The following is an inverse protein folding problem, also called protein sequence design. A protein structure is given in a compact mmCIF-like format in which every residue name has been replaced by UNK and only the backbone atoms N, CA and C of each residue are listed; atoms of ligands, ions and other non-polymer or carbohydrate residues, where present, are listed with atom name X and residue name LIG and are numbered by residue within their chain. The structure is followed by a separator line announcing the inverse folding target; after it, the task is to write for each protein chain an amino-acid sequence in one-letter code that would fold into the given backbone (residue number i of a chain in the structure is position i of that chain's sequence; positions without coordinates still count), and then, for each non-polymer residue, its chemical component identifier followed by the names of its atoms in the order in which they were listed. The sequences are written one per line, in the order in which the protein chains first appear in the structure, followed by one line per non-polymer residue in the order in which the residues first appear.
data_IF_811275511543
#
_entry.id   IF_811275511543
#
_cell.length_a   1.000
_cell.length_b   1.000
_cell.length_c   1.000
_cell.angle_alpha   90.00
_cell.angle_beta   90.00
_cell.angle_gamma   90.00
#
_symmetry.space_group_name_H-M   'P 1'
#
loop_
_entity.id
_entity.type
_entity.pdbx_description
1 polymer ?
#
# COMPACT_ATOMS: atom_id res chain seq x y z
N UNK A 1 -21.38 -66.02 -52.26
CA UNK A 1 -19.95 -65.59 -53.08
C UNK A 1 -20.32 -64.05 -53.28
N UNK A 2 -19.73 -63.48 -52.23
CA UNK A 2 -19.46 -62.26 -52.91
C UNK A 2 -19.36 -61.22 -51.12
N UNK A 3 -17.73 -60.36 -51.05
CA UNK A 3 -17.55 -60.20 -49.54
C UNK A 3 -17.19 -59.15 -49.68
N UNK A 4 -18.28 -58.18 -48.77
CA UNK A 4 -17.78 -57.15 -48.52
C UNK A 4 -16.93 -56.40 -47.33
N UNK A 5 -16.22 -55.67 -48.03
CA UNK A 5 -15.03 -55.20 -47.05
C UNK A 5 -15.29 -54.10 -46.10
N UNK A 6 -15.14 -53.98 -44.80
CA UNK A 6 -15.45 -52.75 -44.11
C UNK A 6 -13.98 -52.06 -44.15
N UNK A 7 -14.06 -50.69 -44.47
CA UNK A 7 -12.97 -50.21 -44.11
C UNK A 7 -12.86 -48.99 -43.06
N UNK A 8 -12.21 -49.54 -41.74
CA UNK A 8 -12.19 -48.40 -40.29
C UNK A 8 -11.67 -47.15 -41.07
N UNK A 9 -12.53 -46.31 -40.88
CA UNK A 9 -12.14 -44.90 -40.17
C UNK A 9 -11.60 -44.45 -38.95
N UNK A 10 -10.00 -44.71 -39.19
CA UNK A 10 -9.14 -44.20 -38.00
C UNK A 10 -9.44 -42.67 -37.61
N UNK A 11 -9.83 -42.09 -36.80
CA UNK A 11 -10.49 -40.60 -36.39
C UNK A 11 -9.24 -40.19 -36.07
N UNK A 12 -8.12 -39.34 -35.72
CA UNK A 12 -6.85 -38.73 -35.46
C UNK A 12 -7.32 -37.76 -34.71
N UNK A 13 -7.64 -38.11 -33.45
CA UNK A 13 -8.04 -36.65 -32.51
C UNK A 13 -6.59 -36.22 -32.31
N UNK A 14 -6.34 -34.60 -33.04
CA UNK A 14 -5.47 -33.68 -32.78
C UNK A 14 -5.84 -33.22 -31.06
N UNK A 15 -4.83 -33.40 -30.34
CA UNK A 15 -4.92 -32.67 -28.68
C UNK A 15 -4.10 -31.34 -29.28
N UNK A 16 -4.98 -30.13 -29.41
CA UNK A 16 -3.89 -28.99 -29.63
C UNK A 16 -3.77 -28.34 -27.52
N UNK A 17 -2.57 -28.58 -27.30
CA UNK A 17 -2.18 -28.47 -26.34
C UNK A 17 -1.74 -26.83 -26.23
N UNK A 18 -2.91 -26.34 -25.37
CA UNK A 18 -2.81 -24.61 -25.20
C UNK A 18 -1.36 -24.15 -24.08
N UNK A 19 -0.90 -24.13 -24.65
CA UNK A 19 0.69 -23.33 -24.01
C UNK A 19 0.22 -21.74 -23.44
N UNK A 20 -0.26 -22.10 -22.24
CA UNK A 20 -0.48 -20.47 -21.55
C UNK A 20 1.09 -19.91 -21.24
N UNK A 21 1.58 -19.73 -21.80
CA UNK A 21 2.58 -18.85 -21.59
C UNK A 21 2.32 -17.69 -20.53
N UNK A 22 2.41 -18.25 -19.25
CA UNK A 22 2.60 -17.35 -18.04
C UNK A 22 3.97 -16.14 -18.52
N UNK A 23 2.97 -14.51 -18.55
CA UNK A 23 3.86 -13.65 -18.90
C UNK A 23 4.82 -13.37 -17.84
N UNK A 24 5.95 -13.95 -17.20
CA UNK A 24 6.89 -13.47 -16.02
C UNK A 24 7.11 -12.51 -16.27
N UNK A 25 6.20 -11.32 -15.28
CA UNK A 25 6.74 -9.98 -15.20
C UNK A 25 8.31 -9.64 -15.13
N UNK A 26 9.25 -8.95 -16.15
CA UNK A 26 10.23 -8.23 -16.00
C UNK A 26 10.74 -8.05 -14.45
N UNK A 27 11.51 -8.74 -14.02
CA UNK A 27 12.10 -8.56 -12.78
C UNK A 27 12.44 -6.88 -12.45
N UNK A 28 11.70 -6.10 -11.53
CA UNK A 28 11.58 -4.71 -11.17
C UNK A 28 13.07 -4.79 -10.95
N UNK A 29 13.42 -3.58 -11.63
CA UNK A 29 15.19 -2.75 -11.43
C UNK A 29 15.31 -3.02 -10.03
N UNK A 30 16.48 -3.74 -9.14
CA UNK A 30 16.97 -3.86 -8.09
C UNK A 30 16.81 -2.14 -7.71
N UNK A 31 17.01 -1.95 -6.34
CA UNK A 31 16.95 -0.68 -5.97
C UNK A 31 18.37 -0.34 -5.24
N UNK A 32 19.67 -1.20 -6.09
CA UNK A 32 20.77 -1.76 -5.36
C UNK A 32 21.14 -0.45 -4.93
N UNK A 33 21.91 -0.42 -3.40
CA UNK A 33 22.21 0.50 -2.62
C UNK A 33 21.48 1.67 -2.26
N UNK A 34 20.13 1.42 -2.46
CA UNK A 34 19.34 2.33 -1.46
C UNK A 34 19.04 2.14 -0.29
N UNK A 35 18.98 2.87 0.67
CA UNK A 35 18.65 2.50 2.13
C UNK A 35 17.47 3.17 2.58
N UNK A 36 16.41 2.49 3.44
CA UNK A 36 15.08 2.12 3.74
C UNK A 36 15.78 2.36 5.50
N UNK A 37 14.75 3.29 6.00
CA UNK A 37 14.61 2.98 7.39
C UNK A 37 13.00 2.23 7.61
N UNK A 38 13.00 1.18 8.25
CA UNK A 38 11.89 0.82 9.00
C UNK A 38 11.21 0.78 10.33
N UNK A 39 10.79 1.82 10.68
CA UNK A 39 10.48 2.32 12.01
C UNK A 39 8.75 1.46 12.37
N UNK A 40 9.13 1.07 13.65
CA UNK A 40 8.05 0.31 13.85
C UNK A 40 7.58 0.31 15.53
N UNK A 41 6.17 0.12 15.62
CA UNK A 41 6.02 0.21 17.66
C UNK A 41 4.56 0.41 17.36
N UNK A 42 3.95 1.23 18.41
CA UNK A 42 2.95 1.70 19.41
C UNK A 42 2.31 0.59 19.61
N UNK A 43 0.93 0.32 18.49
CA UNK A 43 0.07 -0.17 19.79
C UNK A 43 0.03 -2.16 18.88
N UNK A 44 0.96 -2.89 20.09
CA UNK A 44 0.68 -4.14 19.39
C UNK A 44 -0.79 -5.27 18.65
N UNK A 45 -1.69 -4.50 18.87
CA UNK A 45 -2.68 -5.05 18.26
C UNK A 45 -2.59 -4.93 16.82
N UNK A 46 -1.83 -4.31 16.27
CA UNK A 46 -1.43 -4.07 14.71
C UNK A 46 -0.43 -4.93 14.40
N UNK A 47 0.00 -5.68 15.38
CA UNK A 47 0.89 -7.31 15.31
C UNK A 47 2.17 -6.02 14.01
N UNK A 48 2.71 -4.87 14.89
CA UNK A 48 3.72 -4.10 13.99
C UNK A 48 4.87 -5.16 13.77
N UNK A 49 5.72 -6.29 14.50
CA UNK A 49 6.98 -6.73 14.37
C UNK A 49 6.70 -7.47 13.39
N UNK A 50 5.74 -8.46 13.10
CA UNK A 50 5.13 -9.35 11.86
C UNK A 50 5.05 -8.37 10.75
N UNK A 51 4.33 -7.90 10.70
CA UNK A 51 4.22 -6.51 9.58
C UNK A 51 5.95 -6.38 9.01
N UNK A 52 6.51 -5.89 9.82
CA UNK A 52 8.25 -6.03 9.62
C UNK A 52 8.85 -7.27 8.81
N UNK A 53 8.60 -8.45 9.23
CA UNK A 53 8.78 -9.59 9.11
C UNK A 53 7.81 -10.13 7.85
N UNK A 54 7.58 -9.50 7.41
CA UNK A 54 6.14 -9.57 6.07
C UNK A 54 7.36 -8.35 5.08
N UNK A 55 7.75 -7.39 5.27
CA UNK A 55 7.52 -6.36 4.09
C UNK A 55 9.05 -6.11 4.41
N UNK A 56 10.40 -6.22 5.34
CA UNK A 56 11.67 -6.38 5.22
C UNK A 56 12.08 -6.96 4.33
N UNK A 57 12.10 -8.65 4.69
CA UNK A 57 12.89 -9.33 3.44
C UNK A 57 12.59 -8.80 1.50
N UNK A 58 11.30 -8.73 1.70
CA UNK A 58 10.71 -8.13 0.32
C UNK A 58 11.13 -6.57 -0.01
N UNK A 59 11.86 -5.88 0.57
CA UNK A 59 12.53 -4.64 0.14
C UNK A 59 14.37 -5.28 0.22
N UNK A 60 14.44 -5.93 1.27
CA UNK A 60 15.86 -6.58 0.98
C UNK A 60 15.98 -7.23 -0.50
N UNK A 61 14.84 -8.00 -0.96
CA UNK A 61 15.30 -9.03 -2.28
C UNK A 61 15.10 -7.65 -3.31
N UNK A 62 14.87 -6.84 -3.25
CA UNK A 62 14.82 -5.94 -3.95
C UNK A 62 16.02 -5.21 -4.26
N UNK A 63 16.39 -4.89 -3.31
CA UNK A 63 18.13 -4.47 -2.97
C UNK A 63 18.37 -3.22 -2.38
N UNK A 64 17.50 -3.40 -1.39
CA UNK A 64 17.66 -2.30 -0.34
C UNK A 64 18.11 -2.45 0.67
N UNK A 65 19.34 -1.68 1.27
CA UNK A 65 19.79 -2.21 2.36
C UNK A 65 18.66 -1.36 3.61
N UNK A 66 17.91 -2.51 4.20
CA UNK A 66 17.43 -2.14 5.27
C UNK A 66 17.71 -1.72 6.88
N UNK A 67 17.67 -0.88 7.26
CA UNK A 67 17.79 -0.72 8.68
C UNK A 67 16.09 -0.77 9.82
N UNK A 68 16.23 -1.73 10.89
CA UNK A 68 14.94 -1.23 11.31
C UNK A 68 15.04 -1.12 12.77
N UNK A 69 14.05 -0.12 13.42
CA UNK A 69 14.27 0.50 14.25
C UNK A 69 12.55 0.53 14.73
N UNK A 70 12.82 0.33 16.55
CA UNK A 70 11.61 0.92 17.13
C UNK A 70 11.64 2.24 17.96
N UNK A 71 12.92 3.05 18.03
CA UNK A 71 12.78 4.06 18.27
C UNK A 71 12.82 5.16 17.53
N UNK A 72 12.02 6.14 18.24
CA UNK A 72 11.52 7.73 16.88
C UNK A 72 12.66 8.57 16.96
N UNK A 73 14.17 8.48 17.71
CA UNK A 73 15.12 8.97 18.45
C UNK A 73 15.79 8.72 16.71
N UNK A 74 15.36 7.77 15.98
CA UNK A 74 16.19 7.78 14.28
C UNK A 74 16.29 9.21 13.47
N UNK A 75 14.81 9.73 14.00
CA UNK A 75 14.68 11.14 13.27
C UNK A 75 15.33 12.11 13.58
N UNK A 76 16.05 11.86 14.66
CA UNK A 76 17.00 13.49 14.96
C UNK A 76 18.18 13.35 14.37
N UNK A 77 18.76 12.30 13.59
CA UNK A 77 19.85 12.38 12.72
C UNK A 77 19.43 12.75 11.37
N UNK A 78 19.35 14.22 10.83
CA UNK A 78 19.58 15.02 9.85
C UNK A 78 20.68 14.60 9.04
N UNK A 79 21.70 14.09 8.61
CA UNK A 79 22.56 13.42 7.89
C UNK A 79 21.89 11.56 7.22
N UNK A 80 21.96 11.06 8.48
CA UNK A 80 21.16 9.74 8.38
C UNK A 80 20.05 9.79 7.36
N UNK A 81 19.00 10.61 8.23
CA UNK A 81 17.64 10.88 7.68
C UNK A 81 17.73 11.19 6.14
N UNK A 82 18.82 12.45 5.81
CA UNK A 82 18.75 12.98 4.27
C UNK A 82 19.64 11.67 3.76
N UNK A 83 19.99 10.73 4.07
CA UNK A 83 20.55 9.55 3.28
C UNK A 83 19.78 8.60 2.53
N UNK A 84 18.29 8.76 3.10
CA UNK A 84 17.60 7.61 3.04
C UNK A 84 17.39 7.69 1.78
N UNK A 85 16.45 6.52 0.83
CA UNK A 85 15.61 6.40 -0.03
C UNK A 85 14.07 6.55 0.35
N UNK A 86 13.78 5.86 1.69
CA UNK A 86 12.76 5.68 1.50
C UNK A 86 12.48 5.36 3.08
N UNK A 87 11.34 6.25 3.96
CA UNK A 87 11.12 5.94 5.35
C UNK A 87 9.78 4.90 5.32
N UNK A 88 9.92 3.74 5.67
CA UNK A 88 8.61 2.77 6.17
C UNK A 88 7.73 3.14 7.63
N UNK A 89 6.91 3.22 7.79
CA UNK A 89 5.93 4.17 9.09
C UNK A 89 5.02 3.13 9.37
N UNK A 90 5.31 2.35 10.53
CA UNK A 90 4.53 1.13 11.03
C UNK A 90 4.40 1.82 12.38
N UNK A 91 4.35 2.80 12.91
CA UNK A 91 4.03 2.98 14.57
C UNK A 91 2.59 3.78 14.59
N UNK A 92 1.82 3.10 15.40
CA UNK A 92 0.18 3.51 15.46
C UNK A 92 0.21 3.67 17.08
N UNK A 93 -0.73 4.88 17.13
CA UNK A 93 -0.83 5.67 18.45
C UNK A 93 0.42 5.65 18.91
N UNK A 94 1.66 6.45 18.59
CA UNK A 94 3.00 6.74 19.21
C UNK A 94 2.88 8.01 19.91
N UNK A 95 4.30 8.43 20.49
CA UNK A 95 4.18 10.02 20.55
C UNK A 95 5.21 10.34 20.12
N UNK A 96 5.55 11.84 19.00
CA UNK A 96 6.09 12.34 18.85
C UNK A 96 6.58 13.53 19.50
N UNK A 97 7.94 13.07 19.71
CA UNK A 97 8.73 14.85 20.35
C UNK A 97 8.53 16.28 18.91
N UNK A 98 8.49 17.24 18.69
CA UNK A 98 8.28 18.54 17.98
C UNK A 98 9.57 18.24 17.59
N UNK A 99 11.05 18.10 17.77
CA UNK A 99 11.89 17.79 17.14
C UNK A 99 12.05 16.37 16.26
N UNK A 100 12.01 15.44 17.08
CA UNK A 100 11.70 13.73 15.98
C UNK A 100 11.06 14.43 14.56
N UNK A 101 9.80 14.66 15.07
CA UNK A 101 8.74 15.30 14.01
C UNK A 101 9.07 15.80 13.32
N UNK A 102 10.08 17.38 13.39
CA UNK A 102 10.77 18.38 12.50
C UNK A 102 12.01 17.68 11.82
N UNK A 103 12.71 16.48 12.09
CA UNK A 103 13.18 15.53 11.38
C UNK A 103 12.89 14.84 10.62
N UNK A 104 11.73 14.26 10.85
CA UNK A 104 10.97 13.28 9.87
C UNK A 104 10.58 14.00 9.02
N UNK A 105 9.92 15.63 9.33
CA UNK A 105 9.24 16.26 8.04
C UNK A 105 10.50 17.02 7.35
N UNK A 106 11.47 17.38 7.93
CA UNK A 106 12.67 17.70 6.70
C UNK A 106 13.40 17.10 5.77
N UNK A 107 13.39 15.56 6.17
CA UNK A 107 13.77 14.71 5.19
C UNK A 107 12.57 14.29 3.83
N UNK A 108 11.63 14.48 4.65
CA UNK A 108 10.72 13.48 3.49
C UNK A 108 10.52 15.08 2.33
N UNK A 109 10.20 16.59 3.41
CA UNK A 109 10.58 17.67 1.98
C UNK A 109 11.67 18.15 1.69
N UNK A 110 12.90 17.10 1.81
CA UNK A 110 13.88 17.51 0.96
C UNK A 110 14.03 16.27 -0.24
N UNK A 111 13.12 15.13 -0.12
CA UNK A 111 12.78 14.38 -1.21
C UNK A 111 13.49 12.98 -1.08
N UNK A 112 13.13 12.66 0.59
CA UNK A 112 13.21 10.99 1.06
C UNK A 112 11.43 10.23 0.92
N UNK A 113 11.33 9.24 0.45
CA UNK A 113 10.15 8.98 0.22
C UNK A 113 9.11 8.85 1.48
N UNK A 114 8.10 8.40 1.89
CA UNK A 114 7.68 7.92 2.86
C UNK A 114 6.22 6.67 2.71
N UNK A 115 6.41 5.62 3.34
CA UNK A 115 5.27 4.52 2.97
C UNK A 115 4.66 4.22 4.07
N UNK A 116 3.48 3.94 4.50
CA UNK A 116 2.98 2.65 4.92
C UNK A 116 1.34 2.56 5.34
N UNK A 117 0.94 1.67 5.76
CA UNK A 117 -0.56 1.42 6.22
C UNK A 117 -1.20 1.61 7.14
N UNK A 118 -2.61 1.24 7.21
CA UNK A 118 -3.54 1.31 8.23
C UNK A 118 -3.24 2.28 9.51
N UNK A 119 -3.16 1.85 10.63
CA UNK A 119 -2.44 2.91 11.99
C UNK A 119 -1.51 3.29 11.81
N UNK A 120 -0.09 2.03 11.40
CA UNK A 120 1.33 2.62 11.45
C UNK A 120 1.63 3.84 10.79
N UNK A 121 0.52 4.53 9.53
CA UNK A 121 0.88 5.71 9.15
C UNK A 121 -0.38 6.62 9.32
N UNK A 122 -1.69 6.40 8.90
CA UNK A 122 -3.02 6.72 9.33
C UNK A 122 -3.11 7.45 10.23
N UNK A 123 -2.86 6.71 11.50
CA UNK A 123 -3.33 6.85 13.03
C UNK A 123 -1.74 6.52 14.12
N UNK A 124 -0.39 7.13 13.13
CA UNK A 124 0.70 7.04 14.09
C UNK A 124 0.62 7.90 15.34
N UNK A 125 0.36 9.10 15.18
CA UNK A 125 0.42 10.30 15.62
C UNK A 125 -0.61 11.15 15.83
N UNK A 126 -2.11 10.88 16.53
CA UNK A 126 -2.67 11.44 16.67
C UNK A 126 -3.08 13.02 17.35
N UNK A 127 -4.37 13.64 16.97
CA UNK A 127 -4.25 15.39 16.87
C UNK A 127 -2.66 15.69 16.74
N UNK A 128 -2.21 15.46 16.02
CA UNK A 128 -1.26 16.36 15.13
C UNK A 128 -1.01 16.53 13.91
N UNK A 129 -1.80 17.89 13.56
CA UNK A 129 -2.31 17.89 12.50
C UNK A 129 -0.97 18.45 11.06
N UNK A 130 0.29 18.51 11.67
CA UNK A 130 1.59 18.83 10.96
C UNK A 130 1.96 17.28 10.33
N UNK A 131 1.58 16.47 11.21
CA UNK A 131 2.15 14.49 10.52
C UNK A 131 1.02 14.64 9.66
N UNK A 132 -0.68 14.89 10.11
CA UNK A 132 -1.84 14.35 9.47
C UNK A 132 -1.65 15.18 7.67
N UNK A 133 -1.16 16.30 7.78
CA UNK A 133 -1.13 17.15 6.66
C UNK A 133 0.06 16.36 5.42
N UNK A 134 1.17 16.27 6.40
CA UNK A 134 1.97 15.24 5.72
C UNK A 134 1.54 14.17 4.96
N UNK A 135 0.89 13.52 6.26
CA UNK A 135 0.55 11.76 5.28
C UNK A 135 -0.50 12.07 4.40
N UNK A 136 -1.43 12.98 4.52
CA UNK A 136 -2.69 13.04 3.39
C UNK A 136 -3.56 12.59 4.21
N UNK A 137 -4.65 12.23 5.25
CA UNK A 137 -5.08 12.36 5.87
C UNK A 137 -4.85 11.40 7.34
N UNK A 138 -6.29 11.62 8.39
CA UNK A 138 -6.20 11.17 9.41
C UNK A 138 -6.81 10.12 9.66
N UNK A 139 -6.78 9.12 10.31
CA UNK A 139 -8.13 7.98 10.97
C UNK A 139 -9.19 9.12 12.07
N UNK A 140 -10.16 8.29 11.48
CA UNK A 140 -11.17 8.73 12.46
C UNK A 140 -12.59 8.07 13.01
N UNK A 141 -13.05 6.83 12.68
CA UNK A 141 -13.30 5.62 12.74
C UNK A 141 -12.98 4.43 12.22
N UNK A 142 -13.36 3.87 12.43
CA UNK A 142 -13.57 1.82 11.93
C UNK A 142 -14.83 1.32 12.43
N UNK A 143 -15.79 1.82 11.77
CA UNK A 143 -17.27 1.54 12.42
C UNK A 143 -17.74 -0.05 12.15
N UNK A 144 -18.09 -0.44 12.80
CA UNK A 144 -18.20 -2.43 12.61
C UNK A 144 -16.88 -2.86 13.33
N UNK A 145 -15.74 -2.74 13.55
CA UNK A 145 -14.43 -3.10 13.92
C UNK A 145 -13.99 -3.86 13.01
N UNK A 146 -13.56 -5.35 13.29
CA UNK A 146 -13.03 -5.99 12.20
C UNK A 146 -14.43 -6.57 11.46
N UNK A 147 -14.54 -6.72 10.10
CA UNK A 147 -15.59 -6.32 8.90
C UNK A 147 -14.75 -7.07 7.86
N UNK A 148 -15.63 -7.62 7.00
CA UNK A 148 -16.08 -8.14 5.71
C UNK A 148 -16.14 -6.78 4.91
N UNK A 149 -15.18 -6.37 4.05
CA UNK A 149 -15.77 -5.72 3.10
C UNK A 149 -14.86 -5.47 1.75
N UNK A 150 -15.13 -4.82 0.51
CA UNK A 150 -14.14 -5.23 -0.32
C UNK A 150 -13.53 -3.54 -0.83
N UNK A 151 -12.51 -3.48 -1.19
CA UNK A 151 -11.37 -3.22 -2.17
C UNK A 151 -11.52 -2.83 -3.38
N UNK A 152 -12.20 -1.60 -4.10
CA UNK A 152 -12.30 -1.07 -5.86
C UNK A 152 -10.87 -0.45 -6.35
N UNK A 153 -10.39 -1.18 -6.94
CA UNK A 153 -9.05 -0.38 -7.55
C UNK A 153 -9.91 0.97 -8.79
N UNK A 154 -9.73 2.13 -8.73
CA UNK A 154 -10.16 3.50 -9.22
C UNK A 154 -9.38 3.35 -10.26
N UNK A 155 -7.71 3.45 -10.49
CA UNK A 155 -6.68 3.78 -11.42
C UNK A 155 -6.07 2.41 -11.49
N UNK A 156 -6.69 1.40 -12.67
CA UNK A 156 -5.87 0.63 -12.97
C UNK A 156 -4.58 0.28 -14.18
N UNK A 157 -4.51 1.74 -14.05
CA UNK A 157 -3.18 1.86 -15.45
C UNK A 157 -2.03 2.54 -14.58
N UNK A 158 -2.26 2.72 -13.04
CA UNK A 158 -1.10 3.09 -12.23
C UNK A 158 -0.53 1.72 -12.10
N UNK A 159 0.88 2.16 -11.79
CA UNK A 159 1.95 1.16 -11.85
C UNK A 159 1.51 0.29 -10.37
N UNK A 160 1.08 0.55 -9.73
CA UNK A 160 0.58 0.26 -8.18
C UNK A 160 0.03 -0.84 -7.87
N UNK A 161 -1.22 -0.51 -9.02
CA UNK A 161 -2.65 -1.06 -9.14
C UNK A 161 -2.66 -1.93 -9.88
N UNK A 162 -1.71 -2.05 -11.08
CA UNK A 162 -1.89 -2.44 -12.84
C UNK A 162 -1.93 -4.08 -12.66
N UNK A 163 -2.65 -4.53 -13.21
CA UNK A 163 -2.80 -5.75 -13.00
C UNK A 163 -3.46 -6.61 -11.94
N UNK A 164 -3.88 -5.95 -11.32
CA UNK A 164 -4.72 -6.44 -10.16
C UNK A 164 -6.37 -6.11 -9.92
N UNK A 165 -6.70 -7.40 -9.62
CA UNK A 165 -8.19 -7.28 -9.43
C UNK A 165 -8.60 -6.44 -8.49
N UNK A 166 -10.08 -6.16 -7.97
CA UNK A 166 -10.64 -5.95 -6.53
C UNK A 166 -10.56 -6.70 -5.67
N UNK A 167 -10.35 -6.92 -4.37
CA UNK A 167 -10.38 -7.53 -3.49
C UNK A 167 -10.71 -7.63 -2.66
N UNK A 168 -11.52 -8.55 -1.37
CA UNK A 168 -12.02 -8.72 -0.17
C UNK A 168 -11.23 -8.67 0.69
N UNK A 169 -11.40 -8.14 1.75
CA UNK A 169 -10.91 -7.78 3.14
C UNK A 169 -11.49 -8.39 4.61
N UNK A 170 -11.34 -9.22 5.83
CA UNK A 170 -11.79 -9.20 6.57
C UNK A 170 -10.80 -8.17 7.86
N UNK A 171 -11.26 -7.04 8.10
CA UNK A 171 -10.09 -6.28 8.48
C UNK A 171 -11.10 -4.78 9.03
N UNK A 172 -10.24 -3.72 9.87
CA UNK A 172 -11.05 -2.77 10.05
C UNK A 172 -10.90 -1.35 8.71
N UNK A 173 -12.70 -1.87 8.40
CA UNK A 173 -12.48 -0.25 7.46
C UNK A 173 -12.45 1.04 8.00
N UNK A 174 -11.65 1.80 7.79
CA UNK A 174 -11.16 3.15 8.07
C UNK A 174 -12.02 3.74 7.13
N UNK A 175 -12.93 5.13 8.37
CA UNK A 175 -13.92 6.11 7.58
C UNK A 175 -12.60 7.18 8.14
N UNK A 176 -11.87 8.19 7.02
CA UNK A 176 -10.92 8.66 6.92
C UNK A 176 -11.42 10.10 7.31
N UNK A 177 -10.50 11.04 7.99
CA UNK A 177 -10.75 12.38 6.75
C UNK A 177 -9.03 12.63 6.09
N UNK A 178 -9.79 12.98 4.65
CA UNK A 178 -8.70 12.92 3.37
C UNK A 178 -8.48 14.65 2.88
N UNK A 179 -7.04 14.33 2.77
CA UNK A 179 -6.69 15.74 1.73
C UNK A 179 -7.40 15.61 0.60
N UNK A 180 -7.87 16.64 0.12
CA UNK A 180 -8.05 16.76 -0.86
C UNK A 180 -6.59 17.03 -2.64
N UNK A 181 -5.63 17.53 -2.36
CA UNK A 181 -4.92 17.04 -2.90
C UNK A 181 -3.48 15.98 -2.66
N UNK A 182 -4.43 14.41 -2.86
CA UNK A 182 -3.88 12.65 -3.10
C UNK A 182 -4.49 12.34 -4.10
N UNK A 183 -3.59 11.94 -5.04
CA UNK A 183 -4.25 10.98 -6.33
C UNK A 183 -4.97 9.63 -5.86
N UNK A 184 -5.76 8.91 -5.61
CA UNK A 184 -6.95 8.43 -5.40
C UNK A 184 -6.42 7.07 -6.02
N UNK A 185 -5.93 5.61 -5.45
CA UNK A 185 -5.70 4.49 -6.51
C UNK A 185 -6.99 3.65 -6.08
N UNK A 186 -7.47 3.49 -5.12
CA UNK A 186 -8.54 2.45 -4.44
C UNK A 186 -9.21 2.95 -3.27
N UNK A 187 -10.19 2.90 -3.60
CA UNK A 187 -11.73 3.22 -2.50
C UNK A 187 -12.52 2.02 -1.96
N UNK A 188 -13.33 2.41 -1.28
CA UNK A 188 -14.20 1.53 -0.27
C UNK A 188 -15.67 2.08 -0.16
N UNK A 189 -16.71 0.75 -0.13
CA UNK A 189 -17.72 1.76 0.14
C UNK A 189 -18.39 1.11 1.54
N UNK A 190 -19.25 2.01 2.10
CA UNK A 190 -19.42 1.49 3.25
C UNK A 190 -20.78 0.78 3.42
N UNK A 191 -21.35 0.25 3.99
CA UNK A 191 -22.39 -0.51 3.77
C UNK A 191 -23.45 -0.05 4.80
N UNK A 192 -23.47 0.35 5.67
CA UNK A 192 -24.28 1.38 6.46
C UNK A 192 -24.78 -0.03 7.73
N UNK A 193 -23.98 -1.13 7.89
CA UNK A 193 -24.49 -1.66 8.49
C UNK A 193 -23.87 -1.85 9.93
N UNK A 194 -23.21 -1.19 10.38
CA UNK A 194 -22.70 -0.81 11.43
C UNK A 194 -23.72 0.99 12.05
N UNK A 195 -23.11 1.77 11.04
CA UNK A 195 -23.50 3.19 11.15
C UNK A 195 -24.45 3.35 9.98
N UNK A 196 -25.87 3.62 9.75
CA UNK A 196 -26.54 4.21 9.17
C UNK A 196 -26.85 5.16 8.06
N UNK A 197 -25.96 6.37 8.63
CA UNK A 197 -25.53 7.85 8.06
C UNK A 197 -24.46 7.67 7.20
N UNK A 198 -23.59 6.40 6.89
CA UNK A 198 -22.51 7.04 6.35
C UNK A 198 -22.98 5.46 5.29
N UNK A 199 -24.21 4.72 5.15
CA UNK A 199 -24.52 3.86 4.25
C UNK A 199 -24.05 4.91 2.44
N UNK A 200 -23.11 3.76 1.93
CA UNK A 200 -23.04 4.44 0.50
C UNK A 200 -21.40 5.44 0.52
N UNK A 201 -21.49 5.78 2.09
CA UNK A 201 -19.97 6.85 1.76
C UNK A 201 -18.72 6.02 0.79
N UNK A 202 -18.59 6.64 0.19
CA UNK A 202 -16.94 6.01 -0.98
C UNK A 202 -15.70 6.51 0.23
N UNK A 203 -14.98 5.70 0.20
CA UNK A 203 -14.06 6.28 0.92
C UNK A 203 -12.75 5.78 0.10
N UNK A 204 -11.50 6.44 -0.12
CA UNK A 204 -10.30 6.38 0.05
C UNK A 204 -9.89 5.10 0.65
N UNK A 205 -8.93 4.52 0.15
CA UNK A 205 -7.99 3.05 0.86
C UNK A 205 -6.88 2.92 0.27
N UNK A 206 -6.61 3.74 -0.77
CA UNK A 206 -5.16 3.63 -1.14
C UNK A 206 -4.70 4.65 -2.01
N UNK A 207 -3.32 5.74 -1.28
CA UNK A 207 -3.48 7.02 -2.84
C UNK A 207 -1.95 7.13 -2.60
N UNK A 208 -1.85 8.19 -3.64
CA UNK A 208 -0.51 8.79 -3.45
C UNK A 208 -0.45 10.16 -3.46
N UNK A 209 0.96 10.92 -2.59
CA UNK A 209 0.72 12.30 -2.05
C UNK A 209 2.63 13.06 -2.47
N UNK A 210 2.96 14.31 -2.72
CA UNK A 210 3.67 15.03 -2.58
C UNK A 210 3.87 15.83 -1.55
N UNK A 211 4.93 15.26 -0.67
CA UNK A 211 5.15 16.56 0.27
C UNK A 211 6.74 17.38 0.52
N UNK A 212 6.57 18.35 -0.64
CA UNK A 212 7.76 18.80 -0.97
C UNK A 212 7.98 18.37 -2.06
N UNK A 213 9.48 17.76 -1.81
CA UNK A 213 10.23 16.67 -3.18
C UNK A 213 9.90 15.42 -2.81
N UNK A 214 9.33 14.89 -1.70
CA UNK A 214 9.15 13.49 -1.00
C UNK A 214 8.00 13.02 -1.28
N UNK A 215 7.74 11.61 -1.98
CA UNK A 215 6.84 11.05 -2.53
C UNK A 215 6.20 9.89 -1.05
N UNK A 216 4.32 10.47 -0.52
CA UNK A 216 4.14 9.66 0.02
C UNK A 216 3.33 8.37 -0.03
N UNK A 217 3.16 7.35 0.11
CA UNK A 217 2.13 6.18 -0.29
C UNK A 217 1.51 5.82 1.07
N UNK A 218 0.34 5.76 1.12
CA UNK A 218 -0.93 5.58 1.99
C UNK A 218 -1.77 4.67 2.03
N UNK A 219 -1.89 2.90 2.51
CA UNK A 219 -2.91 2.16 2.40
C UNK A 219 -3.36 2.24 3.84
N UNK A 220 -5.17 2.21 3.91
CA UNK A 220 -5.89 2.01 5.03
C UNK A 220 -6.43 0.74 5.54
N UNK A 221 -5.91 -0.10 4.67
CA UNK A 221 -5.91 -1.70 4.78
C UNK A 221 -4.96 -1.99 5.86
N UNK A 222 -4.72 -3.48 6.05
CA UNK A 222 -3.50 -4.17 7.06
C UNK A 222 -2.88 -3.75 8.60
N UNK A 223 -4.60 -4.00 9.23
CA UNK A 223 -4.63 -4.37 10.63
C UNK A 223 -3.91 -5.54 11.20
N UNK A 224 -3.72 -6.15 10.77
CA UNK A 224 -2.78 -7.91 11.15
C UNK A 224 -1.98 -8.02 9.98
N UNK A 225 -1.11 -8.88 10.30
CA UNK A 225 0.03 -9.17 9.44
C UNK A 225 -1.15 -10.22 8.32
N UNK A 226 -1.80 -10.66 8.91
CA UNK A 226 -2.73 -11.72 8.21
C UNK A 226 -3.86 -10.93 7.07
N UNK A 227 -3.80 -9.59 7.13
CA UNK A 227 -4.20 -8.92 6.06
C UNK A 227 -3.62 -8.97 4.88
N UNK A 228 -2.04 -9.25 4.45
CA UNK A 228 -1.28 -9.46 3.50
C UNK A 228 -1.05 -10.77 2.98
N UNK A 229 -1.79 -11.67 3.53
CA UNK A 229 -1.91 -13.15 2.85
C UNK A 229 -2.95 -12.68 1.88
N UNK A 230 -4.12 -11.71 1.46
CA UNK A 230 -4.45 -11.46 0.56
C UNK A 230 -3.31 -10.98 -0.87
N UNK A 231 -3.18 -11.40 -1.44
CA UNK A 231 -1.93 -10.69 -2.63
C UNK A 231 -1.74 -9.29 -3.06
N UNK A 232 -3.66 -9.02 -3.60
CA UNK A 232 -3.57 -7.66 -3.81
C UNK A 232 -2.87 -6.95 -2.74
N UNK A 233 -3.28 -6.93 -1.64
CA UNK A 233 -3.45 -6.24 -0.21
C UNK A 233 -1.60 -5.72 -0.37
N UNK A 234 -1.12 -7.09 -0.15
CA UNK A 234 0.72 -7.18 0.21
C UNK A 234 1.36 -6.16 -1.13
N UNK A 235 0.77 -7.01 -2.35
CA UNK A 235 1.41 -6.43 -3.61
C UNK A 235 1.15 -4.72 -3.69
N UNK A 236 -0.13 -4.13 -3.61
CA UNK A 236 -0.43 -2.86 -3.19
C UNK A 236 0.73 -2.13 -2.26
N UNK A 237 0.73 -2.51 -1.38
CA UNK A 237 2.10 -1.48 0.04
C UNK A 237 3.22 -2.20 -0.76
N UNK A 238 4.28 -3.01 -1.38
CA UNK A 238 5.18 -3.34 -1.96
C UNK A 238 5.26 -2.32 -3.05
N UNK A 239 4.62 -2.37 -3.82
CA UNK A 239 4.89 -1.16 -5.13
C UNK A 239 4.88 -0.21 -4.42
N UNK A 240 3.80 0.33 -3.88
CA UNK A 240 3.79 1.76 -2.85
C UNK A 240 5.02 2.05 -2.18
N UNK A 241 5.91 1.07 -1.74
CA UNK A 241 7.02 1.45 -1.08
C UNK A 241 8.30 1.68 -1.95
N UNK A 242 8.30 0.85 -3.00
CA UNK A 242 9.01 0.95 -4.23
C UNK A 242 8.67 2.17 -4.82
N UNK A 243 7.38 2.85 -5.14
CA UNK A 243 6.96 4.03 -6.18
C UNK A 243 8.07 4.70 -5.09
N UNK A 244 7.28 5.40 -3.32
CA UNK A 244 7.95 6.35 -2.54
C UNK A 244 9.62 6.48 -2.86
N UNK A 245 10.18 5.45 -2.77
CA UNK A 245 11.83 5.17 -2.97
C UNK A 245 11.98 5.72 -4.52
N UNK A 246 11.06 5.89 -5.52
CA UNK A 246 11.41 6.23 -6.45
C UNK A 246 12.49 4.81 -7.34
N UNK A 247 12.03 4.30 -7.08
CA UNK A 247 12.69 2.75 -7.93
C UNK A 247 12.49 2.84 -9.25
N UNK A 248 13.60 2.77 -10.03
CA UNK A 248 13.05 3.17 -11.51
C UNK A 248 12.13 2.07 -12.31
N UNK A 249 10.99 2.56 -12.85
CA UNK A 249 9.65 1.91 -13.31
C UNK A 249 8.57 1.89 -12.58
N UNK A 250 8.88 2.34 -11.33
CA UNK A 250 7.51 2.39 -10.21
C UNK A 250 6.75 3.69 -11.04
N UNK A 251 6.72 4.54 -11.25
CA UNK A 251 6.51 5.90 -11.30
C UNK A 251 6.16 7.32 -11.56
N UNK A 252 5.34 7.75 -12.16
CA UNK A 252 6.05 9.26 -11.87
C UNK A 252 5.65 10.20 -11.13
N UNK A 253 5.58 11.20 -10.49
CA UNK A 253 4.82 11.72 -9.99
C UNK A 253 3.34 11.81 -9.36
N UNK A 254 2.32 11.86 -7.98
CA UNK A 254 1.12 12.16 -8.45
C UNK A 254 0.73 12.66 -9.36
N UNK A 255 -0.89 12.85 -9.47
CA UNK A 255 -1.94 13.57 -9.88
C UNK A 255 -2.63 13.78 -9.20
N UNK A 256 -3.00 14.52 -8.57
CA UNK A 256 -4.44 14.74 -7.13
C UNK A 256 -5.66 14.46 -8.34
N UNK A 257 -6.45 13.34 -7.71
CA UNK A 257 -7.27 13.29 -7.97
C UNK A 257 -9.05 13.47 -7.28
N UNK A 258 -8.75 14.56 -6.44
CA UNK A 258 -9.54 15.11 -5.72
C UNK A 258 -10.44 14.08 -5.34
N UNK A 259 -10.18 13.44 -3.97
CA UNK A 259 -10.91 11.96 -3.43
C UNK A 259 -13.12 12.07 -3.00
N UNK A 260 -13.04 13.91 -3.39
CA UNK A 260 -14.55 13.97 -2.84
C UNK A 260 -15.02 13.72 -4.13
N UNK A 261 -14.75 13.35 -5.09
CA UNK A 261 -15.13 13.01 -6.65
C UNK A 261 -16.67 12.29 -6.86
N UNK A 262 -15.60 10.90 -5.75
CA UNK A 262 -16.16 9.29 -5.39
C UNK A 262 -17.59 9.91 -4.65
N UNK A 263 -17.94 10.84 -3.84
CA UNK A 263 -18.83 11.29 -3.25
C UNK A 263 -20.30 11.64 -4.21
N UNK A 264 -20.06 12.01 -5.53
CA UNK A 264 -20.91 12.64 -6.01
C UNK A 264 -22.15 11.22 -6.79
N UNK A 265 -22.31 10.30 -6.32
CA UNK A 265 -23.12 9.33 -7.16
C UNK A 265 -24.38 9.28 -6.11
#
# INVERSE_FOLDING_TARGET
MNHASLRGRHAVLLAAAVLVASAASKPQTAASGKKVLFVWGGWEGHEPRKCVEVFAPLLARHGFDVEISQSLDTYLDAAKMKSLSLVVQAVTMGRITAEQEKGLRDAIRSGVGMAGWHGGIADSFRSNPEYEYMVGGSWAAHPGGIIDYEVHITDRADPITRGLSDFRLRSEQYYMLVDPNVEVLAVTTFSGQADEWIRGTVMPVVWKKLYGKGRIFNATFGHSAADFDVPQAREIVLRGMLWAARVPGAGGDPKPTNPYRFLAR
#
